data_IF_259249806770
#
_entry.id   IF_259249806770
#
_cell.length_a   1.000
_cell.length_b   1.000
_cell.length_c   1.000
_cell.angle_alpha   90.00
_cell.angle_beta   90.00
_cell.angle_gamma   90.00
#
_symmetry.space_group_name_H-M   'P 1'
#
loop_
_entity.id
_entity.type
_entity.pdbx_description
1 polymer ?
#
# COMPACT_ATOMS: atom_id res chain seq x y z
N UNK A 1 38.66 -34.82 -39.43
CA UNK A 1 37.82 -33.29 -39.11
C UNK A 1 36.60 -33.84 -38.22
N UNK A 2 36.43 -32.93 -36.66
CA UNK A 2 35.32 -33.15 -35.76
C UNK A 2 35.83 -32.60 -34.72
N UNK A 3 36.49 -31.10 -34.48
CA UNK A 3 36.91 -30.50 -33.91
C UNK A 3 35.63 -29.32 -32.82
N UNK A 4 34.71 -29.38 -34.45
CA UNK A 4 34.00 -28.19 -33.53
C UNK A 4 32.91 -27.83 -32.95
N UNK A 5 32.30 -29.26 -32.42
CA UNK A 5 31.29 -29.38 -31.85
C UNK A 5 31.70 -29.23 -30.33
N UNK A 6 32.43 -29.60 -29.55
CA UNK A 6 33.07 -29.33 -28.16
C UNK A 6 33.13 -28.00 -27.48
N UNK A 7 33.54 -27.11 -28.01
CA UNK A 7 33.34 -25.38 -28.14
C UNK A 7 32.64 -24.78 -28.26
N UNK A 8 31.94 -25.18 -29.32
CA UNK A 8 30.06 -24.56 -29.28
C UNK A 8 29.33 -24.63 -28.10
N UNK A 9 29.40 -25.85 -27.28
CA UNK A 9 29.17 -26.44 -26.25
C UNK A 9 29.41 -25.60 -25.13
N UNK A 10 30.62 -25.44 -24.95
CA UNK A 10 31.07 -24.98 -23.85
C UNK A 10 30.83 -23.36 -23.70
N UNK A 11 31.24 -22.95 -25.09
CA UNK A 11 30.88 -21.45 -25.12
C UNK A 11 28.90 -20.61 -24.79
N UNK A 12 28.03 -21.73 -25.57
CA UNK A 12 26.66 -21.46 -25.33
C UNK A 12 26.72 -21.64 -23.65
N UNK A 13 27.18 -22.76 -22.92
CA UNK A 13 27.34 -22.97 -21.55
C UNK A 13 27.94 -21.59 -20.78
N UNK A 14 28.74 -21.18 -21.12
CA UNK A 14 29.21 -20.11 -20.94
C UNK A 14 28.42 -19.03 -20.64
N UNK A 15 27.81 -18.67 -21.83
CA UNK A 15 26.65 -17.63 -22.16
C UNK A 15 25.35 -17.88 -20.79
N UNK A 16 24.86 -19.47 -21.22
CA UNK A 16 23.58 -19.46 -20.09
C UNK A 16 24.44 -19.02 -18.76
N UNK A 17 25.64 -19.32 -18.53
CA UNK A 17 26.07 -19.06 -17.00
C UNK A 17 25.75 -17.60 -16.50
N UNK A 18 26.51 -17.03 -17.94
CA UNK A 18 26.51 -15.33 -17.78
C UNK A 18 24.88 -14.75 -17.39
N UNK A 19 24.35 -15.62 -18.62
CA UNK A 19 22.98 -14.90 -17.99
C UNK A 19 22.14 -15.34 -16.63
N UNK A 20 22.56 -16.68 -16.43
CA UNK A 20 21.80 -16.78 -15.09
C UNK A 20 22.06 -15.86 -14.10
N UNK A 21 23.14 -14.92 -14.56
CA UNK A 21 23.85 -14.17 -13.02
C UNK A 21 23.36 -12.96 -13.60
N UNK A 22 21.96 -12.62 -14.39
CA UNK A 22 21.40 -11.81 -14.47
C UNK A 22 20.47 -11.65 -12.75
N UNK A 23 20.87 -11.09 -12.03
CA UNK A 23 20.59 -11.19 -10.50
C UNK A 23 19.25 -10.14 -10.72
N UNK A 24 18.02 -10.74 -10.24
CA UNK A 24 16.81 -9.90 -9.87
C UNK A 24 16.83 -9.63 -8.38
N UNK A 25 17.41 -8.60 -8.26
CA UNK A 25 17.91 -7.72 -7.19
C UNK A 25 17.70 -6.16 -7.33
N UNK A 26 16.71 -5.93 -6.94
CA UNK A 26 16.49 -4.62 -6.10
C UNK A 26 18.03 -3.55 -5.68
N UNK A 27 18.45 -2.85 -5.79
CA UNK A 27 19.21 -2.13 -4.54
C UNK A 27 18.57 -1.39 -3.37
N UNK A 28 18.60 -2.61 -2.34
CA UNK A 28 18.51 -2.09 -1.14
C UNK A 28 19.32 -2.15 -0.31
N UNK A 29 20.06 -2.06 -0.89
CA UNK A 29 22.05 -1.59 0.22
C UNK A 29 21.75 -0.47 1.03
N UNK A 30 21.02 0.64 0.42
CA UNK A 30 21.29 1.92 0.93
C UNK A 30 19.87 2.41 1.13
N UNK A 31 18.88 2.92 2.18
CA UNK A 31 18.06 3.69 2.26
C UNK A 31 17.93 5.30 1.31
N UNK A 32 17.36 5.87 0.57
CA UNK A 32 17.51 6.76 -0.09
C UNK A 32 16.40 7.87 0.30
N UNK A 33 16.58 8.86 -0.01
CA UNK A 33 15.68 9.90 0.37
C UNK A 33 14.45 10.47 -0.17
N UNK A 34 13.36 10.46 0.58
CA UNK A 34 12.12 10.69 -0.02
C UNK A 34 11.80 11.51 -1.15
N UNK A 35 11.60 11.61 -2.53
CA UNK A 35 10.99 12.94 -3.63
C UNK A 35 9.78 13.45 -3.23
N UNK A 36 9.83 14.41 -3.54
CA UNK A 36 8.81 15.07 -3.60
C UNK A 36 8.20 15.72 -2.01
N UNK A 37 6.85 16.46 -1.77
CA UNK A 37 6.64 17.33 -0.98
C UNK A 37 5.49 16.70 0.06
N UNK A 38 5.16 15.70 -0.04
CA UNK A 38 4.47 14.73 0.87
C UNK A 38 5.49 13.71 1.01
N UNK A 39 6.66 13.47 1.05
CA UNK A 39 7.54 13.18 1.59
C UNK A 39 7.44 11.39 1.28
N UNK A 40 6.49 10.70 0.40
CA UNK A 40 6.13 9.58 0.53
C UNK A 40 7.22 8.60 0.22
N UNK A 41 7.83 7.41 1.30
CA UNK A 41 8.56 6.68 1.35
C UNK A 41 8.44 5.48 0.99
N UNK A 42 9.34 4.71 0.99
CA UNK A 42 9.49 3.36 0.91
C UNK A 42 9.83 2.56 2.63
N UNK A 43 8.75 2.04 3.09
CA UNK A 43 9.02 1.36 4.39
C UNK A 43 10.21 0.66 4.43
N UNK A 44 11.35 1.28 4.65
CA UNK A 44 12.25 0.10 3.95
C UNK A 44 12.80 -0.94 5.47
N UNK A 45 12.44 -0.48 6.74
CA UNK A 45 12.29 -1.68 7.41
C UNK A 45 11.64 -2.98 6.97
N UNK A 46 10.65 -2.57 6.63
CA UNK A 46 9.52 -3.72 5.53
C UNK A 46 10.13 -4.71 4.85
N UNK A 47 10.20 -3.59 3.29
CA UNK A 47 10.89 -3.93 2.94
C UNK A 47 12.88 -4.80 3.10
N UNK A 48 13.34 -4.52 3.93
CA UNK A 48 14.91 -5.11 4.43
C UNK A 48 14.86 -5.96 5.15
N UNK A 49 13.25 -6.73 5.91
CA UNK A 49 13.15 -7.63 6.76
C UNK A 49 13.89 -9.14 6.53
N UNK A 50 14.52 -9.40 7.63
CA UNK A 50 14.98 -10.40 7.56
C UNK A 50 14.11 -11.95 7.25
N UNK A 51 14.75 -13.00 6.06
CA UNK A 51 14.13 -13.91 5.78
C UNK A 51 14.79 -15.33 6.32
N UNK A 52 14.06 -15.86 6.80
CA UNK A 52 15.04 -16.91 7.49
C UNK A 52 15.18 -18.45 6.59
N UNK A 53 16.67 -18.41 6.27
CA UNK A 53 17.01 -19.32 5.51
C UNK A 53 17.34 -18.66 4.01
N UNK A 54 17.22 -17.50 3.71
CA UNK A 54 17.56 -16.78 2.52
C UNK A 54 18.71 -15.30 2.77
N UNK A 55 20.06 -15.61 2.52
CA UNK A 55 20.90 -14.46 2.65
C UNK A 55 20.52 -13.34 2.05
N UNK A 56 21.18 -12.22 2.37
CA UNK A 56 20.46 -10.53 1.67
C UNK A 56 20.42 -10.74 0.17
N UNK A 57 21.83 -11.02 -0.24
CA UNK A 57 22.27 -10.92 -1.31
C UNK A 57 22.16 -11.99 -2.36
N UNK A 58 20.82 -13.26 -1.84
CA UNK A 58 20.20 -13.95 -2.33
C UNK A 58 18.81 -13.97 -2.47
N UNK A 59 18.41 -12.49 -2.11
CA UNK A 59 16.66 -12.55 -1.90
C UNK A 59 16.12 -11.80 -3.13
N UNK A 60 15.36 -12.54 -4.07
CA UNK A 60 14.22 -12.35 -5.08
C UNK A 60 13.74 -10.95 -4.71
N UNK A 61 13.16 -9.99 -5.84
CA UNK A 61 12.36 -8.54 -5.96
C UNK A 61 11.03 -8.94 -5.06
N UNK A 62 10.45 -10.14 -5.59
CA UNK A 62 9.55 -10.99 -4.85
C UNK A 62 9.14 -10.99 -3.61
N UNK A 63 10.63 -11.23 -2.89
CA UNK A 63 10.63 -11.74 -1.46
C UNK A 63 10.59 -10.79 -0.38
N UNK A 64 10.47 -9.86 -1.06
CA UNK A 64 10.46 -7.89 -0.24
C UNK A 64 9.04 -7.98 -0.07
N UNK A 65 8.65 -6.99 1.08
CA UNK A 65 7.60 -6.51 1.17
C UNK A 65 7.45 -4.99 0.95
N UNK A 66 6.94 -4.54 -0.30
CA UNK A 66 7.35 -3.01 -0.53
C UNK A 66 5.64 -2.31 -0.18
N UNK A 67 6.01 -1.29 0.35
CA UNK A 67 4.88 -0.57 1.34
C UNK A 67 5.25 0.94 1.36
N UNK A 68 4.90 2.12 0.86
CA UNK A 68 5.23 3.29 0.44
C UNK A 68 3.97 3.98 1.81
N UNK A 69 4.64 4.94 2.06
CA UNK A 69 3.68 5.43 3.45
C UNK A 69 4.53 7.43 3.28
N UNK A 70 3.78 8.04 3.97
CA UNK A 70 3.43 9.09 4.74
C UNK A 70 3.09 9.91 5.83
N UNK A 71 3.73 10.46 6.29
CA UNK A 71 2.92 10.82 7.32
C UNK A 71 2.92 12.13 7.93
N UNK A 72 1.98 13.05 7.98
CA UNK A 72 1.80 14.29 7.89
C UNK A 72 1.15 14.93 9.39
N UNK A 73 1.57 15.68 9.98
CA UNK A 73 0.85 16.91 10.98
C UNK A 73 0.67 18.07 10.22
N UNK A 74 -0.42 18.70 10.29
CA UNK A 74 -0.53 20.12 10.48
C UNK A 74 -0.93 21.14 11.40
N UNK A 75 -0.59 22.18 11.49
CA UNK A 75 -0.88 23.38 12.29
C UNK A 75 -2.18 23.10 12.80
N UNK A 76 -3.44 23.17 11.84
CA UNK A 76 -5.27 23.40 12.20
C UNK A 76 -5.62 22.00 12.00
N UNK A 77 -6.74 21.50 12.48
CA UNK A 77 -7.55 21.10 12.09
C UNK A 77 -8.06 20.07 10.26
N UNK A 78 -7.60 19.18 10.01
CA UNK A 78 -7.40 18.54 8.75
C UNK A 78 -9.20 18.51 8.30
N UNK A 79 -9.64 18.76 8.78
CA UNK A 79 -11.40 18.98 8.76
C UNK A 79 -11.54 19.89 8.25
N UNK A 80 -10.83 21.24 7.69
CA UNK A 80 -10.96 22.42 6.78
C UNK A 80 -10.22 21.93 5.41
N UNK A 81 -9.82 20.93 5.09
CA UNK A 81 -9.63 19.99 4.09
C UNK A 81 -10.27 19.50 3.35
N UNK A 82 -10.89 20.11 2.19
CA UNK A 82 -11.76 19.83 1.08
C UNK A 82 -11.16 18.60 0.77
N UNK A 83 -12.72 17.61 0.44
CA UNK A 83 -12.08 16.27 -0.09
C UNK A 83 -11.68 16.31 -1.79
N UNK A 84 -12.00 17.29 -2.39
CA UNK A 84 -11.12 17.92 -3.85
C UNK A 84 -9.35 17.01 -3.33
N UNK A 85 -9.16 18.53 -2.28
CA UNK A 85 -7.75 18.08 -2.47
C UNK A 85 -7.05 17.00 -1.33
N UNK A 86 -8.15 16.35 -0.47
CA UNK A 86 -7.31 15.00 -0.20
C UNK A 86 -7.12 14.14 -1.43
N UNK A 87 -8.11 14.07 -2.30
CA UNK A 87 -7.79 13.38 -3.98
C UNK A 87 -6.49 14.00 -4.14
N UNK A 88 -6.86 14.92 -4.53
CA UNK A 88 -5.30 15.51 -5.27
C UNK A 88 -3.90 15.10 -4.28
N UNK A 89 -3.94 15.22 -3.05
CA UNK A 89 -3.14 14.74 -2.50
C UNK A 89 -2.49 13.26 -2.37
N UNK A 90 -3.78 12.75 -2.81
CA UNK A 90 -3.23 11.08 -2.64
C UNK A 90 -2.71 10.87 -3.80
N UNK A 91 -3.19 11.70 -4.85
CA UNK A 91 -2.82 11.41 -6.86
C UNK A 91 -1.46 12.45 -6.58
N UNK A 92 -0.65 12.90 -5.95
CA UNK A 92 0.75 13.56 -5.80
C UNK A 92 1.52 11.86 -5.00
N UNK A 93 0.75 12.03 -3.77
CA UNK A 93 1.66 10.65 -3.10
C UNK A 93 1.81 9.32 -3.94
N UNK A 94 0.62 9.15 -4.65
CA UNK A 94 1.39 7.83 -5.79
C UNK A 94 1.88 8.05 -6.56
N UNK A 95 1.78 9.54 -7.06
CA UNK A 95 3.30 10.06 -7.87
C UNK A 95 4.74 10.23 -7.17
N UNK A 96 4.78 10.58 -5.68
CA UNK A 96 5.56 10.26 -4.94
C UNK A 96 6.46 8.67 -4.82
N UNK A 97 5.03 7.39 -4.79
CA UNK A 97 5.52 6.73 -4.58
C UNK A 97 6.46 6.17 -5.85
N UNK A 98 5.62 6.41 -7.06
CA UNK A 98 6.37 6.01 -8.25
C UNK A 98 7.57 6.29 -8.28
N UNK A 99 8.01 7.82 -7.98
CA UNK A 99 9.38 7.95 -8.06
C UNK A 99 10.42 7.85 -6.70
N UNK A 100 9.98 6.94 -5.61
CA UNK A 100 10.93 6.96 -4.89
C UNK A 100 11.62 4.99 -4.77
N UNK A 101 10.39 4.36 -5.61
CA UNK A 101 10.81 3.11 -6.09
C UNK A 101 11.85 3.13 -7.02
N UNK A 102 11.71 4.15 -8.03
CA UNK A 102 12.64 4.38 -9.30
C UNK A 102 13.71 4.64 -8.79
N UNK A 103 14.38 5.02 -7.30
CA UNK A 103 15.52 5.23 -6.88
C UNK A 103 16.25 3.87 -6.07
N UNK A 104 15.36 3.27 -6.49
CA UNK A 104 16.18 1.55 -5.87
C UNK A 104 16.56 0.81 -6.88
N UNK A 105 16.14 1.32 -8.45
CA UNK A 105 16.79 0.60 -9.54
C UNK A 105 16.18 -0.95 -10.01
N UNK A 106 14.79 -0.79 -9.81
CA UNK A 106 13.99 -2.34 -9.72
C UNK A 106 14.04 -2.88 -11.15
N UNK A 107 14.76 -4.10 -11.02
CA UNK A 107 15.07 -4.96 -12.18
C UNK A 107 14.35 -5.65 -13.30
N UNK A 108 12.84 -5.66 -12.38
CA UNK A 108 11.89 -6.80 -12.75
C UNK A 108 10.79 -5.87 -13.40
N UNK A 109 10.76 -5.79 -14.41
CA UNK A 109 9.32 -4.82 -14.99
C UNK A 109 8.14 -5.33 -15.50
N UNK A 110 7.17 -4.94 -15.40
CA UNK A 110 5.72 -5.44 -16.16
C UNK A 110 6.19 -5.21 -17.62
N UNK A 111 6.03 -6.42 -18.67
CA UNK A 111 5.94 -6.55 -19.90
C UNK A 111 5.12 -5.45 -20.83
N UNK A 112 5.51 -4.71 -21.45
CA UNK A 112 4.50 -3.66 -22.53
C UNK A 112 4.19 -2.18 -21.48
N UNK A 113 4.36 -2.14 -20.41
CA UNK A 113 4.43 -0.81 -19.53
C UNK A 113 5.72 0.09 -18.94
N UNK A 114 7.16 -1.31 -19.04
CA UNK A 114 7.55 -0.48 -18.44
C UNK A 114 8.38 -0.20 -16.80
N UNK A 115 6.83 -0.22 -16.00
CA UNK A 115 6.40 -0.20 -15.24
C UNK A 115 7.18 -1.09 -13.64
N UNK A 116 8.16 -0.80 -12.92
CA UNK A 116 8.08 -1.92 -11.65
C UNK A 116 7.28 -3.24 -11.62
N UNK A 117 7.21 -4.46 -11.35
CA UNK A 117 6.31 -4.83 -11.23
C UNK A 117 5.95 -5.21 -9.53
N UNK A 118 6.77 -4.91 -9.03
CA UNK A 118 6.23 -4.83 -7.31
C UNK A 118 6.14 -3.58 -7.18
N UNK A 119 5.82 -2.31 -7.88
CA UNK A 119 5.43 -1.22 -7.47
C UNK A 119 4.40 -1.41 -7.41
N UNK A 120 3.82 -0.90 -6.18
CA UNK A 120 2.12 -0.82 -5.46
C UNK A 120 1.17 -0.13 -6.57
N UNK A 121 0.17 -0.90 -6.60
CA UNK A 121 -0.73 0.25 -7.90
C UNK A 121 -1.53 1.13 -7.29
N UNK A 122 -1.89 1.15 -5.64
CA UNK A 122 -3.22 2.62 -5.21
C UNK A 122 -2.37 3.31 -4.06
N UNK A 123 -2.90 4.78 -3.72
CA UNK A 123 -2.52 5.52 -2.91
C UNK A 123 -3.91 5.66 -2.12
N UNK A 124 -3.53 5.06 -0.66
CA UNK A 124 -4.55 5.46 0.11
C UNK A 124 -4.39 6.76 0.98
N UNK A 125 -5.20 7.32 1.14
CA UNK A 125 -5.07 8.43 1.99
C UNK A 125 -6.23 8.63 3.22
N UNK A 126 -6.02 8.57 4.75
CA UNK A 126 -6.71 8.68 5.52
C UNK A 126 -6.06 10.34 6.60
N UNK A 127 -7.65 11.46 6.67
CA UNK A 127 -7.43 12.22 7.22
C UNK A 127 -8.33 12.52 8.78
N UNK A 128 -7.82 12.60 9.77
CA UNK A 128 -8.32 12.55 11.15
C UNK A 128 -7.32 13.54 11.73
N UNK A 129 -8.29 14.38 12.85
CA UNK A 129 -7.70 15.46 13.91
C UNK A 129 -6.96 16.58 12.96
N UNK A 130 -5.49 17.00 13.12
CA UNK A 130 -4.64 17.53 12.48
C UNK A 130 -3.32 16.59 11.57
N UNK A 131 -3.76 15.54 11.30
CA UNK A 131 -2.90 13.92 10.82
C UNK A 131 -3.44 13.81 9.96
N UNK A 132 -2.86 13.24 8.18
CA UNK A 132 -2.94 12.48 7.11
C UNK A 132 -1.54 11.52 7.40
N UNK A 133 -2.40 10.42 7.50
CA UNK A 133 -1.98 8.91 6.64
C UNK A 133 -1.89 9.26 5.51
N UNK A 134 -0.65 8.46 4.32
CA UNK A 134 -0.94 8.07 3.34
C UNK A 134 -0.13 7.09 2.84
N UNK A 135 -1.17 5.92 2.45
CA UNK A 135 -0.21 4.38 2.41
C UNK A 135 -0.65 3.65 1.21
N UNK A 136 0.42 3.07 0.63
CA UNK A 136 0.00 2.28 -0.37
C UNK A 136 -0.59 0.77 -0.04
N UNK A 137 -0.91 0.59 -1.18
CA UNK A 137 -1.39 -1.07 -1.14
C UNK A 137 0.12 -1.71 -0.85
N UNK A 138 0.41 -3.10 -0.50
CA UNK A 138 1.20 -4.02 -0.03
C UNK A 138 1.48 -4.28 -1.38
N UNK A 139 2.40 -4.82 -1.91
CA UNK A 139 3.26 -5.97 -3.41
C UNK A 139 4.94 -6.86 -2.62
N UNK A 140 4.45 -7.73 -3.18
CA UNK A 140 5.83 -8.68 -2.84
C UNK A 140 4.82 -9.96 -2.04
N UNK A 141 5.77 -10.36 -0.53
CA UNK A 141 5.36 -11.80 -0.12
C UNK A 141 3.72 -11.49 0.59
N UNK A 142 3.54 -12.28 1.00
CA UNK A 142 1.88 -12.08 1.66
C UNK A 142 2.06 -11.02 2.52
N UNK A 143 0.73 -10.52 3.06
CA UNK A 143 0.10 -9.39 3.89
C UNK A 143 1.01 -9.25 5.52
N UNK A 144 1.39 -8.12 5.30
CA UNK A 144 2.20 -7.77 6.63
C UNK A 144 1.76 -7.89 7.92
N UNK A 145 0.43 -7.99 8.16
CA UNK A 145 -0.92 -8.11 8.44
C UNK A 145 -0.88 -8.91 9.07
N UNK A 146 -1.28 -10.02 8.37
CA UNK A 146 -1.76 -11.26 8.77
C UNK A 146 -0.59 -12.13 9.72
N UNK A 147 0.46 -12.09 9.70
CA UNK A 147 1.56 -12.24 10.57
C UNK A 147 1.91 -11.55 11.74
N UNK A 148 1.06 -10.15 11.66
CA UNK A 148 1.46 -9.57 12.98
C UNK A 148 0.43 -9.90 14.36
N UNK A 149 0.65 -9.94 15.25
CA UNK A 149 0.55 -10.66 16.21
C UNK A 149 -0.70 -9.59 16.79
N UNK A 150 -0.65 -8.59 17.23
CA UNK A 150 -2.19 -7.92 17.69
C UNK A 150 -1.85 -6.69 17.42
N UNK A 151 -3.43 -6.49 16.29
CA UNK A 151 -3.80 -5.52 15.89
C UNK A 151 -5.37 -5.34 15.61
N UNK A 152 -5.91 -3.98 16.11
CA UNK A 152 -6.84 -3.80 16.15
C UNK A 152 -7.57 -4.18 14.45
N UNK A 153 -6.91 -3.72 12.99
CA UNK A 153 -7.35 -4.10 11.84
C UNK A 153 -7.45 -5.12 11.62
N UNK A 154 -6.25 -6.26 12.47
CA UNK A 154 -6.54 -7.66 12.53
C UNK A 154 -7.73 -8.41 12.95
N UNK A 155 -8.11 -7.71 14.17
CA UNK A 155 -8.81 -8.04 14.85
C UNK A 155 -10.44 -8.23 13.86
N UNK A 156 -10.24 -6.94 13.25
CA UNK A 156 -11.86 -6.33 12.54
C UNK A 156 -11.81 -7.08 11.13
N UNK A 157 -10.49 -7.23 10.62
CA UNK A 157 -10.59 -8.05 9.12
C UNK A 157 -11.29 -9.56 9.91
N UNK A 158 -10.99 -10.26 11.05
CA UNK A 158 -11.43 -11.47 11.47
C UNK A 158 -12.92 -11.57 11.40
N UNK A 159 -12.89 -9.89 11.98
CA UNK A 159 -14.91 -9.65 12.45
C UNK A 159 -15.45 -9.88 10.74
N UNK A 160 -14.87 -8.93 9.69
CA UNK A 160 -15.30 -9.10 8.70
C UNK A 160 -15.51 -10.88 8.24
N UNK A 161 -14.79 -11.29 8.27
CA UNK A 161 -14.58 -12.74 7.65
C UNK A 161 -15.88 -14.01 8.18
N UNK A 162 -16.13 -13.36 9.37
CA UNK A 162 -17.38 -14.11 10.09
C UNK A 162 -18.43 -13.63 9.18
N UNK A 163 -18.68 -11.97 9.53
CA UNK A 163 -19.53 -11.52 8.70
C UNK A 163 -19.83 -12.28 7.36
N UNK A 164 -18.86 -12.33 6.11
CA UNK A 164 -19.03 -12.82 5.47
C UNK A 164 -19.71 -14.08 5.26
N UNK A 165 -18.90 -14.83 5.87
CA UNK A 165 -19.19 -16.35 6.42
C UNK A 165 -21.12 -17.09 6.45
N UNK A 166 -21.50 -15.74 7.73
CA UNK A 166 -22.56 -15.94 7.89
C UNK A 166 -23.44 -15.27 6.64
N UNK A 167 -22.62 -14.47 6.03
CA UNK A 167 -23.78 -13.94 4.48
C UNK A 167 -23.96 -15.24 3.56
N UNK A 168 -23.14 -15.81 3.78
CA UNK A 168 -22.78 -16.65 2.26
C UNK A 168 -23.90 -18.15 2.19
N UNK A 169 -22.92 -18.90 4.02
CA UNK A 169 -24.09 -19.67 4.71
C UNK A 169 -25.50 -19.90 4.67
N UNK A 170 -26.24 -18.59 4.68
CA UNK A 170 -27.40 -18.38 5.57
C UNK A 170 -27.78 -17.61 3.32
N UNK A 171 -27.62 -17.59 2.73
CA UNK A 171 -27.72 -17.52 1.44
C UNK A 171 -28.01 -18.66 0.61
N UNK A 172 -29.01 -19.51 0.37
CA UNK A 172 -29.67 -20.71 -0.71
C UNK A 172 -28.71 -20.32 -1.79
N UNK A 173 -29.03 -19.02 -2.25
CA UNK A 173 -28.60 -19.16 -3.61
C UNK A 173 -27.03 -18.16 -3.94
N UNK A 174 -26.20 -18.55 -2.81
CA UNK A 174 -24.56 -17.79 -3.13
C UNK A 174 -23.69 -18.96 -3.84
N UNK A 175 -23.35 -18.73 -4.44
CA UNK A 175 -21.83 -19.71 -5.20
C UNK A 175 -20.82 -19.80 -4.53
N UNK A 176 -20.93 -18.34 -3.74
CA UNK A 176 -19.26 -17.63 -2.85
C UNK A 176 -19.06 -18.92 -2.31
N UNK A 177 -17.67 -18.70 -1.67
CA UNK A 177 -16.55 -19.47 -0.62
C UNK A 177 -16.67 -18.97 0.50
N UNK A 178 -17.49 -19.83 1.52
CA UNK A 178 -17.74 -19.68 2.85
C UNK A 178 -16.41 -19.42 3.90
N UNK A 179 -15.26 -19.72 3.45
CA UNK A 179 -14.06 -19.84 3.82
C UNK A 179 -13.12 -18.54 2.94
N UNK A 180 -13.79 -18.49 2.31
CA UNK A 180 -12.72 -16.97 1.23
C UNK A 180 -12.30 -16.30 2.08
N UNK A 181 -10.89 -15.98 1.95
CA UNK A 181 -10.06 -14.84 3.02
C UNK A 181 -10.45 -13.01 2.06
N UNK A 182 -9.80 -12.51 2.45
CA UNK A 182 -10.33 -11.42 2.13
C UNK A 182 -9.64 -11.16 0.92
N UNK A 183 -10.49 -10.40 -0.64
CA UNK A 183 -9.78 -10.63 -1.60
C UNK A 183 -8.55 -10.33 -2.03
N UNK A 184 -7.61 -9.29 -1.46
CA UNK A 184 -5.89 -8.75 -1.50
C UNK A 184 -5.51 -9.43 -0.61
N UNK A 185 -5.90 -10.43 0.48
CA UNK A 185 -5.13 -11.02 1.66
C UNK A 185 -4.47 -9.57 2.77
N UNK A 186 -5.62 -9.15 2.71
CA UNK A 186 -4.62 -7.71 4.06
C UNK A 186 -3.84 -7.13 3.61
N UNK A 187 -3.85 -6.81 2.16
CA UNK A 187 -2.60 -5.97 1.32
C UNK A 187 -3.22 -4.42 0.66
N UNK A 188 -4.63 -3.96 0.87
CA UNK A 188 -5.22 -3.19 0.50
C UNK A 188 -4.41 -1.66 1.79
N UNK A 189 -4.65 -0.36 0.52
CA UNK A 189 -3.75 0.56 1.30
C UNK A 189 -4.69 1.02 2.57
N UNK A 190 -6.24 0.66 2.51
CA UNK A 190 -6.84 0.99 3.93
C UNK A 190 -6.59 0.66 4.52
N UNK A 191 -6.68 -0.99 4.60
CA UNK A 191 -5.97 -1.55 5.48
C UNK A 191 -4.33 -1.33 6.38
N UNK A 192 -3.87 -0.76 5.17
CA UNK A 192 -2.19 -0.42 5.54
C UNK A 192 -2.35 0.54 6.30
N UNK A 193 -3.19 1.68 5.96
CA UNK A 193 -3.06 3.34 6.72
C UNK A 193 -3.49 3.20 8.06
N UNK A 194 -4.97 1.87 8.14
CA UNK A 194 -5.77 1.67 9.07
C UNK A 194 -4.64 1.34 10.37
N UNK A 195 -3.90 0.17 9.88
CA UNK A 195 -2.94 -0.46 10.67
C UNK A 195 -1.75 0.55 11.55
N UNK A 196 -1.11 1.92 10.41
CA UNK A 196 -0.53 2.68 10.89
C UNK A 196 -1.24 3.49 11.83
N UNK A 197 -2.32 4.09 11.58
CA UNK A 197 -3.10 5.11 12.84
C UNK A 197 -3.25 4.45 14.05
N UNK A 198 -3.49 2.93 14.35
CA UNK A 198 -3.73 1.99 15.41
C UNK A 198 -2.00 1.80 15.84
N UNK A 199 -1.21 2.18 15.45
CA UNK A 199 0.24 1.84 15.32
C UNK A 199 0.83 2.90 16.40
N UNK A 200 0.25 4.10 16.18
CA UNK A 200 0.03 5.80 17.16
C UNK A 200 -0.57 5.88 17.95
N UNK A 201 -1.87 5.30 17.37
CA UNK A 201 -3.42 6.22 18.69
C UNK A 201 -3.96 4.80 19.00
N UNK A 202 -4.52 5.65 20.11
CA UNK A 202 -5.25 4.00 21.05
C UNK A 202 -6.79 4.71 21.04
N UNK A 203 -7.46 5.59 20.50
CA UNK A 203 -8.41 6.21 20.12
C UNK A 203 -9.03 5.29 18.84
N UNK A 204 -10.71 4.34 19.23
CA UNK A 204 -11.03 3.90 17.95
C UNK A 204 -11.00 4.70 16.82
N UNK A 205 -11.32 4.33 15.66
CA UNK A 205 -11.37 4.83 14.27
C UNK A 205 -12.76 5.69 14.42
N UNK A 206 -13.99 4.69 14.86
CA UNK A 206 -15.11 5.27 14.60
C UNK A 206 -15.21 6.10 16.23
N UNK A 207 -14.64 6.18 17.21
CA UNK A 207 -15.01 7.06 18.29
C UNK A 207 -14.18 8.36 17.98
N UNK A 208 -13.40 8.91 16.65
CA UNK A 208 -12.92 9.99 16.39
C UNK A 208 -13.67 10.74 15.46
N UNK A 209 -13.61 12.14 16.41
CA UNK A 209 -14.60 12.92 15.76
C UNK A 209 -13.59 14.18 15.33
N UNK A 210 -14.07 15.09 14.18
CA UNK A 210 -14.28 15.22 13.71
C UNK A 210 -14.36 13.67 12.50
N UNK A 211 -15.37 12.79 11.84
CA UNK A 211 -15.64 11.66 11.28
C UNK A 211 -13.84 11.63 10.90
N UNK A 212 -13.45 10.42 10.75
CA UNK A 212 -12.30 10.19 10.03
C UNK A 212 -12.73 10.12 8.40
N UNK A 213 -11.83 10.78 7.32
CA UNK A 213 -12.33 10.72 6.22
C UNK A 213 -10.87 9.99 4.99
N UNK A 214 -11.42 8.84 4.06
CA UNK A 214 -10.74 8.44 3.61
C UNK A 214 -10.87 7.90 1.73
N UNK A 215 -9.79 7.72 1.57
CA UNK A 215 -9.87 7.73 -0.01
C UNK A 215 -9.07 6.72 -0.41
N UNK A 216 -8.53 5.98 -1.68
CA UNK A 216 -8.04 5.25 -2.38
C UNK A 216 -8.19 5.40 -3.86
N UNK A 217 -6.80 5.93 -4.50
CA UNK A 217 -6.29 6.50 -6.08
C UNK A 217 -5.67 5.47 -6.46
N UNK A 218 -6.36 5.33 -7.85
CA UNK A 218 -5.30 4.35 -8.52
C UNK A 218 -4.86 5.10 -9.78
N UNK A 219 -3.95 5.18 -10.63
CA UNK A 219 -3.02 5.48 -11.95
C UNK A 219 -3.72 4.57 -13.15
N UNK A 220 -4.77 4.99 -13.90
CA UNK A 220 -5.10 4.32 -15.26
C UNK A 220 -4.36 4.62 -16.12
N UNK A 221 -4.99 4.48 -17.56
CA UNK A 221 -4.28 5.25 -18.74
C UNK A 221 -4.82 6.35 -18.96
N UNK A 222 -6.31 7.21 -18.34
CA UNK A 222 -7.06 8.13 -18.70
C UNK A 222 -6.28 9.18 -17.67
N UNK A 223 -5.46 8.91 -16.47
CA UNK A 223 -5.15 9.80 -15.26
C UNK A 223 -6.04 8.66 -14.07
N UNK A 224 -6.20 9.64 -13.12
CA UNK A 224 -5.99 9.16 -11.62
C UNK A 224 -7.91 8.76 -11.27
N UNK A 225 -8.54 8.13 -10.76
CA UNK A 225 -9.42 7.82 -10.19
C UNK A 225 -9.24 7.18 -8.86
N UNK A 226 -10.86 7.32 -8.32
CA UNK A 226 -10.64 6.77 -6.70
C UNK A 226 -11.72 5.29 -7.19
N UNK A 227 -10.73 4.62 -6.64
CA UNK A 227 -11.08 3.32 -6.31
C UNK A 227 -11.87 2.92 -4.98
N UNK A 228 -13.20 2.13 -5.21
CA UNK A 228 -13.83 1.67 -4.36
C UNK A 228 -13.10 0.93 -3.35
N UNK A 229 -13.57 0.86 -2.28
CA UNK A 229 -13.10 -0.48 -1.74
C UNK A 229 -13.38 -2.11 -1.81
N UNK A 230 -12.07 -2.72 -1.92
CA UNK A 230 -12.22 -3.87 -3.01
C UNK A 230 -13.39 -5.03 -2.37
N UNK A 231 -14.40 -5.22 -3.11
CA UNK A 231 -15.76 -5.91 -2.44
C UNK A 231 -16.68 -5.23 -2.83
N UNK A 232 -16.83 -4.13 -3.25
CA UNK A 232 -17.76 -3.26 -3.53
C UNK A 232 -17.90 -3.16 -5.28
N UNK A 233 -18.83 -3.11 -5.75
CA UNK A 233 -18.86 -4.41 -7.33
C UNK A 233 -19.37 -2.58 -7.65
N UNK A 234 -19.47 -2.45 -9.36
CA UNK A 234 -19.45 -1.17 -9.68
C UNK A 234 -20.89 -0.40 -9.70
N UNK A 235 -21.90 -0.96 -9.43
CA UNK A 235 -23.36 -0.67 -8.70
C UNK A 235 -23.21 -0.08 -7.64
N UNK A 236 -22.02 -0.04 -6.18
CA UNK A 236 -21.92 0.85 -5.62
C UNK A 236 -22.28 -0.37 -4.56
N UNK A 237 -22.61 -2.06 -4.59
CA UNK A 237 -23.19 -2.53 -3.72
C UNK A 237 -22.03 -3.87 -3.40
N UNK A 238 -22.38 -4.29 -2.21
CA UNK A 238 -21.55 -5.21 -1.63
C UNK A 238 -21.42 -6.40 -3.10
N UNK A 239 -19.89 -6.59 -3.53
CA UNK A 239 -19.80 -7.90 -4.06
C UNK A 239 -20.39 -9.23 -3.81
N UNK A 240 -21.08 -9.98 -4.29
CA UNK A 240 -21.75 -11.23 -4.00
C UNK A 240 -20.29 -12.73 -4.43
N UNK A 241 -18.95 -12.34 -5.15
CA UNK A 241 -18.33 -13.64 -4.97
C UNK A 241 -17.26 -13.35 -4.08
N UNK A 242 -17.19 -12.94 -3.75
CA UNK A 242 -15.47 -12.24 -2.65
C UNK A 242 -15.95 -10.97 -1.56
N UNK A 243 -15.37 -10.87 -0.95
CA UNK A 243 -15.20 -9.80 0.54
C UNK A 243 -14.05 -8.97 0.48
N UNK A 244 -13.84 -7.84 1.07
CA UNK A 244 -12.89 -7.32 0.82
C UNK A 244 -13.05 -5.72 2.09
N UNK A 245 -12.09 -4.93 1.52
CA UNK A 245 -12.19 -3.56 2.45
C UNK A 245 -13.82 -2.75 2.63
N UNK A 246 -14.70 -3.28 1.45
CA UNK A 246 -15.83 -2.86 2.04
C UNK A 246 -16.61 -3.27 3.09
N UNK A 247 -16.25 -4.28 3.71
CA UNK A 247 -16.49 -4.58 4.92
C UNK A 247 -15.66 -3.68 6.39
N UNK A 248 -14.67 -3.61 6.05
CA UNK A 248 -13.63 -3.00 7.07
C UNK A 248 -13.96 -1.48 6.92
N UNK A 249 -14.05 -0.57 5.96
CA UNK A 249 -14.22 0.93 6.07
C UNK A 249 -15.59 0.66 6.67
N UNK A 250 -17.11 -0.25 6.38
CA UNK A 250 -18.15 -0.29 7.24
C UNK A 250 -17.75 -0.20 8.63
N UNK A 251 -17.22 -1.26 9.31
CA UNK A 251 -16.73 -1.95 10.57
C UNK A 251 -15.81 -0.47 11.46
N UNK A 252 -15.04 0.38 10.84
CA UNK A 252 -14.46 1.46 11.22
C UNK A 252 -14.82 2.72 10.80
N UNK A 253 -16.46 2.66 10.82
CA UNK A 253 -17.10 3.59 10.09
C UNK A 253 -16.67 5.33 9.63
N UNK A 254 -16.08 5.29 8.69
CA UNK A 254 -15.48 6.53 7.98
C UNK A 254 -16.07 6.60 6.49
N UNK A 255 -15.88 8.19 6.46
CA UNK A 255 -16.19 8.46 5.69
C UNK A 255 -15.18 8.34 4.21
N UNK A 256 -16.17 7.81 3.41
CA UNK A 256 -14.86 7.28 1.71
C UNK A 256 -15.78 8.13 1.03
N UNK A 257 -14.76 9.02 0.67
CA UNK A 257 -14.56 9.57 -0.02
C UNK A 257 -14.81 9.40 -1.93
N UNK A 258 -15.83 9.38 -2.62
CA UNK A 258 -16.24 8.79 -3.57
C UNK A 258 -15.48 8.92 -5.27
N UNK A 259 -16.21 8.47 -6.64
CA UNK A 259 -15.51 8.96 -7.70
C UNK A 259 -16.14 10.46 -8.20
N UNK A 260 -16.96 10.68 -7.49
CA UNK A 260 -17.54 11.86 -8.38
C UNK A 260 -16.65 13.35 -7.94
N UNK A 261 -16.16 13.12 -6.66
CA UNK A 261 -15.12 14.61 -5.98
C UNK A 261 -13.78 14.29 -6.91
N UNK A 262 -14.27 15.84 -7.51
CA UNK A 262 -13.19 16.37 -8.38
C UNK A 262 -11.80 16.96 -7.98
N UNK A 263 -10.86 16.42 -8.14
CA UNK A 263 -9.46 16.84 -7.69
C UNK A 263 -9.31 18.34 -7.47
N UNK A 264 -8.71 18.91 -6.51
CA UNK A 264 -8.78 20.55 -6.30
C UNK A 264 -7.39 20.72 -5.90
N UNK A 265 -6.60 21.58 -6.46
CA UNK A 265 -5.49 22.02 -5.81
C UNK A 265 -5.00 22.48 -4.37
N UNK A 266 -4.18 22.23 -3.66
CA UNK A 266 -3.26 22.43 -2.68
C UNK A 266 -2.43 22.87 -2.18
N UNK A 267 -2.20 23.77 -1.46
CA UNK A 267 -0.63 23.94 -1.26
C UNK A 267 -0.37 24.07 0.42
N UNK A 268 0.62 22.90 0.66
CA UNK A 268 1.13 22.52 1.96
C UNK A 268 1.76 23.39 2.63
N UNK A 269 1.85 24.76 2.61
CA UNK A 269 2.17 25.61 3.46
C UNK A 269 0.98 26.35 3.89
N UNK A 270 -0.37 26.27 2.99
CA UNK A 270 -1.34 26.98 3.48
C UNK A 270 -2.75 26.35 3.84
N UNK A 271 -2.51 24.62 3.44
CA UNK A 271 -3.63 24.13 3.82
C UNK A 271 -3.73 23.84 5.23
N UNK A 272 -4.65 23.69 5.99
CA UNK A 272 -5.18 23.35 7.56
C UNK A 272 -3.86 23.92 8.26
N UNK A 273 -3.50 25.29 7.96
CA UNK A 273 -2.43 26.33 9.00
C UNK A 273 -0.61 26.15 8.64
N UNK A 274 -0.70 24.86 7.40
CA UNK A 274 0.36 24.56 7.02
C UNK A 274 0.89 23.17 7.85
N UNK A 275 1.81 22.25 7.05
CA UNK A 275 2.14 21.22 7.65
C UNK A 275 3.42 21.19 8.81
N UNK A 276 3.33 21.20 9.70
CA UNK A 276 3.89 21.29 11.14
C UNK A 276 5.37 19.77 11.19
N UNK A 277 4.89 18.91 10.82
CA UNK A 277 5.84 18.00 10.92
C UNK A 277 5.38 16.92 9.86
N UNK A 278 6.64 16.20 8.84
CA UNK A 278 6.50 15.22 8.57
C UNK A 278 6.94 14.00 8.60
N UNK A 279 7.00 12.29 8.29
CA UNK A 279 7.59 11.71 8.83
C UNK A 279 6.98 10.29 7.82
N UNK A 280 7.57 9.17 8.63
CA UNK A 280 6.77 8.20 8.17
C UNK A 280 6.28 7.06 9.51
N UNK A 281 5.30 6.84 9.58
CA UNK A 281 4.87 5.64 10.67
C UNK A 281 5.46 4.65 10.14
N UNK A 282 5.90 3.86 10.81
CA UNK A 282 6.62 2.35 10.58
C UNK A 282 5.62 1.34 10.65
N UNK A 283 5.27 0.14 9.88
CA UNK A 283 4.63 -0.64 10.07
C UNK A 283 4.85 -1.37 11.30
N UNK A 284 6.47 -1.91 11.64
CA UNK A 284 6.37 -3.07 12.33
C UNK A 284 6.83 -2.66 13.49
N UNK A 285 6.86 -1.57 13.84
CA UNK A 285 7.48 -0.48 15.12
C UNK A 285 6.13 -0.11 15.51
N UNK A 286 5.99 -0.21 16.93
CA UNK A 286 4.74 0.68 17.50
C UNK A 286 5.10 2.03 18.02
N UNK A 287 4.67 2.91 17.86
CA UNK A 287 5.07 4.33 18.57
C UNK A 287 5.93 5.07 18.17
N UNK A 288 6.60 3.95 16.69
CA UNK A 288 7.88 4.84 16.03
C UNK A 288 7.54 5.47 14.80
N UNK A 289 7.98 6.70 14.77
CA UNK A 289 7.62 7.53 13.67
C UNK A 289 8.93 8.08 13.40
N UNK A 290 9.78 8.07 11.93
CA UNK A 290 10.92 8.59 11.72
C UNK A 290 10.38 10.17 11.16
N UNK A 291 10.91 11.16 11.70
CA UNK A 291 10.10 12.31 11.45
C UNK A 291 11.59 12.49 10.18
N UNK A 292 11.00 13.82 9.24
CA UNK A 292 12.21 14.42 8.45
C UNK A 292 12.80 15.24 9.11
N UNK A 293 14.25 15.20 9.18
CA UNK A 293 15.32 16.26 9.44
C UNK A 293 15.63 15.84 11.04
N UNK A 294 15.34 15.02 11.40
CA UNK A 294 16.11 14.15 12.73
C UNK A 294 16.83 12.70 12.60
#
# INVERSE_FOLDING_TARGET
MTPFLGTFYLSFLLILLLFSQCLDAIDLSVKKSPPGQLKVRLDYGLATQPIPGVSENKRRESQHRYLFSSYLVFNEPVSSITDGQLRQMAQVAHGEMEKDMQQYEPTILVKGSGKPAYLPSVMTIVAFGNEIILSSSQKGLDGFLNQWPESPVKLALDRCSALWRDRVVNDPDSTADPAAGHKNKAKCGEVNAFHQYYMTHTTSIPDVNPKVRVTTVVKGRQGYSILAPCGTADNGEDEKEFWGCNLLVRDQDVHYIGQEVKAAPFALRKIAGGVQKKGQIQMCTRNNIIWDGE
#
